data_IF_320419375141
#
_entry.id   IF_320419375141
#
_cell.length_a   1.000
_cell.length_b   1.000
_cell.length_c   1.000
_cell.angle_alpha   90.00
_cell.angle_beta   90.00
_cell.angle_gamma   90.00
#
_symmetry.space_group_name_H-M   'P 1'
#
loop_
_entity.id
_entity.type
_entity.pdbx_description
1 polymer ?
#
# COMPACT_ATOMS: atom_id res chain seq x y z
N UNK A 1 11.59 -9.84 -3.23
CA UNK A 1 11.66 -10.43 -4.39
C UNK A 1 12.59 -8.82 -4.88
N UNK A 2 13.37 -9.08 -6.06
CA UNK A 2 13.79 -7.51 -6.35
C UNK A 2 13.28 -7.26 -7.41
N UNK A 3 12.25 -6.40 -7.35
CA UNK A 3 11.06 -5.50 -8.28
C UNK A 3 11.75 -5.06 -9.48
N UNK A 4 13.04 -4.43 -9.12
CA UNK A 4 13.03 -3.72 -10.43
C UNK A 4 14.52 -4.48 -11.61
N UNK A 5 15.50 -5.57 -10.69
CA UNK A 5 15.78 -6.54 -11.23
C UNK A 5 14.50 -7.14 -12.41
N UNK A 6 13.85 -7.92 -12.06
CA UNK A 6 12.89 -8.66 -12.82
C UNK A 6 12.54 -7.98 -13.99
N UNK A 7 11.69 -6.15 -13.57
CA UNK A 7 11.00 -5.60 -14.34
C UNK A 7 12.26 -5.45 -15.33
N UNK A 8 13.32 -5.20 -15.43
CA UNK A 8 14.68 -4.92 -16.58
C UNK A 8 14.95 -6.24 -17.62
N UNK A 9 14.44 -7.31 -16.50
CA UNK A 9 14.55 -8.43 -17.27
C UNK A 9 13.56 -9.01 -18.64
N UNK A 10 12.33 -8.22 -17.94
CA UNK A 10 10.79 -7.67 -18.68
C UNK A 10 11.87 -7.06 -20.29
N UNK A 11 12.02 -6.03 -19.80
CA UNK A 11 11.94 -5.14 -20.82
C UNK A 11 13.53 -5.40 -21.76
N UNK A 12 14.07 -6.27 -21.27
CA UNK A 12 15.13 -6.61 -22.49
C UNK A 12 14.73 -7.67 -23.01
N UNK A 13 13.86 -8.37 -22.75
CA UNK A 13 13.23 -9.23 -23.69
C UNK A 13 11.42 -8.64 -24.28
N UNK A 14 11.82 -7.51 -24.77
CA UNK A 14 10.75 -6.73 -25.12
C UNK A 14 9.18 -6.59 -24.57
N UNK A 15 9.30 -7.19 -22.99
CA UNK A 15 7.84 -7.15 -22.83
C UNK A 15 7.28 -5.40 -22.04
N UNK A 16 5.88 -5.17 -22.50
CA UNK A 16 6.07 -4.12 -22.15
C UNK A 16 5.45 -4.76 -20.81
N UNK A 17 5.87 -2.68 -19.88
CA UNK A 17 4.96 -3.09 -18.48
C UNK A 17 4.06 -1.95 -18.41
N UNK A 18 3.24 -2.62 -18.02
CA UNK A 18 1.98 -1.28 -17.62
C UNK A 18 1.98 -1.15 -15.69
N UNK A 19 1.75 -0.33 -15.07
CA UNK A 19 1.85 0.00 -13.89
C UNK A 19 0.72 0.38 -13.48
N UNK A 20 0.20 -0.49 -12.47
CA UNK A 20 -1.49 -0.91 -11.82
C UNK A 20 -1.10 -0.32 -10.32
N UNK A 21 -2.20 0.37 -9.62
CA UNK A 21 -1.99 1.08 -8.46
C UNK A 21 -1.28 1.53 -7.97
N UNK A 22 -0.98 2.58 -8.88
CA UNK A 22 0.10 3.38 -8.56
C UNK A 22 -0.44 4.63 -7.37
N UNK A 23 -1.29 4.64 -7.02
CA UNK A 23 -1.53 5.79 -5.99
C UNK A 23 -1.51 5.23 -4.54
N UNK A 24 -0.93 3.64 -4.25
CA UNK A 24 -0.75 3.17 -3.19
C UNK A 24 -1.93 3.51 -2.34
N UNK A 25 -2.81 3.39 -2.48
CA UNK A 25 -4.14 3.26 -1.82
C UNK A 25 -4.79 4.79 -1.29
N UNK A 26 -4.29 5.66 -2.21
CA UNK A 26 -4.59 7.27 -1.77
C UNK A 26 -5.62 7.68 -0.63
N UNK A 27 -6.43 6.58 -0.82
CA UNK A 27 -8.13 6.99 0.36
C UNK A 27 -7.14 6.68 1.71
N UNK A 28 -6.24 6.55 1.92
CA UNK A 28 -5.89 6.08 3.40
C UNK A 28 -5.49 7.37 4.15
N UNK A 29 -5.09 8.75 3.43
CA UNK A 29 -5.00 9.94 3.79
C UNK A 29 -5.69 11.35 3.05
N UNK A 30 -5.96 12.15 3.77
CA UNK A 30 -5.67 13.15 2.63
C UNK A 30 -4.77 14.12 2.47
N UNK A 31 -4.36 13.50 1.35
CA UNK A 31 -3.03 14.80 0.99
C UNK A 31 -2.73 16.07 0.64
N UNK A 32 -4.53 16.24 0.36
CA UNK A 32 -4.53 17.64 0.44
C UNK A 32 -3.65 18.97 1.02
N UNK A 33 -3.92 18.74 2.12
CA UNK A 33 -3.02 19.85 2.81
C UNK A 33 -1.28 19.62 2.76
N UNK A 34 -0.84 18.97 2.08
CA UNK A 34 0.51 18.54 2.11
C UNK A 34 0.92 19.22 0.12
N UNK A 35 -0.37 19.33 -0.42
CA UNK A 35 -0.12 19.32 -1.59
C UNK A 35 0.04 21.12 -2.30
N UNK A 36 0.78 21.23 -3.33
CA UNK A 36 1.24 22.55 -3.93
C UNK A 36 0.92 23.24 -5.08
N UNK A 37 0.87 23.81 -5.48
CA UNK A 37 0.43 24.19 -6.93
C UNK A 37 1.25 23.33 -8.48
N UNK A 38 2.29 22.82 -7.89
CA UNK A 38 3.07 21.90 -9.16
C UNK A 38 2.06 20.79 -9.29
N UNK A 39 1.95 20.04 -8.22
CA UNK A 39 1.53 18.46 -8.19
C UNK A 39 0.66 18.48 -6.57
N UNK A 40 -0.54 17.83 -7.44
CA UNK A 40 -1.56 16.64 -6.10
C UNK A 40 -0.70 15.73 -6.00
N UNK A 41 -1.12 14.82 -4.88
CA UNK A 41 -0.07 13.53 -4.59
C UNK A 41 -0.93 12.84 -5.31
N UNK A 42 -1.54 12.46 -6.34
CA UNK A 42 -1.85 11.50 -7.15
C UNK A 42 -1.29 11.97 -8.71
N UNK A 43 -0.84 12.98 -9.13
CA UNK A 43 -0.26 13.51 -9.76
C UNK A 43 1.15 13.16 -9.97
N UNK A 44 2.18 13.07 -8.49
CA UNK A 44 3.42 13.11 -7.65
C UNK A 44 3.63 11.33 -7.89
N UNK A 45 2.85 10.43 -7.66
CA UNK A 45 2.83 9.29 -7.66
C UNK A 45 2.95 8.39 -8.97
N UNK A 46 1.49 8.89 -10.01
CA UNK A 46 1.42 8.44 -11.04
C UNK A 46 2.77 9.14 -11.96
N UNK A 47 3.40 9.92 -11.49
CA UNK A 47 4.68 10.73 -12.16
C UNK A 47 6.06 10.00 -12.05
N UNK A 48 6.30 9.84 -11.11
CA UNK A 48 7.10 8.69 -10.04
C UNK A 48 6.89 7.35 -10.70
N UNK A 49 5.88 6.59 -10.56
CA UNK A 49 5.58 5.21 -11.40
C UNK A 49 6.13 5.26 -12.81
N UNK A 50 5.90 6.30 -13.93
CA UNK A 50 6.37 6.46 -15.03
C UNK A 50 7.68 6.84 -15.24
N UNK A 51 8.20 7.72 -14.35
CA UNK A 51 9.40 7.96 -14.35
C UNK A 51 10.73 7.11 -14.15
N UNK A 52 10.43 6.27 -14.16
CA UNK A 52 11.17 4.47 -13.81
C UNK A 52 11.35 4.56 -15.58
N UNK A 53 12.29 3.81 -15.47
CA UNK A 53 12.85 3.20 -16.80
C UNK A 53 12.57 1.96 -16.99
N UNK A 54 11.18 1.27 -16.01
CA UNK A 54 10.62 -0.07 -16.24
C UNK A 54 9.02 0.14 -16.84
N UNK A 55 8.34 1.18 -16.39
CA UNK A 55 6.74 1.43 -16.56
C UNK A 55 6.96 1.97 -18.02
N UNK A 56 6.24 0.95 -19.22
CA UNK A 56 5.63 2.10 -20.25
C UNK A 56 4.43 3.06 -19.86
N UNK A 57 3.57 2.69 -19.34
CA UNK A 57 2.48 2.91 -19.38
C UNK A 57 1.75 3.27 -17.84
N UNK A 58 0.51 3.88 -17.22
CA UNK A 58 0.07 3.26 -16.07
C UNK A 58 -1.31 3.56 -15.96
N UNK A 59 -2.33 2.70 -15.63
CA UNK A 59 -3.94 2.56 -15.78
C UNK A 59 -3.89 2.78 -14.59
N UNK A 60 -5.07 4.06 -14.37
CA UNK A 60 -5.66 4.68 -13.56
C UNK A 60 -7.23 4.74 -13.67
N UNK A 61 -8.17 4.50 -12.75
CA UNK A 61 -9.47 4.86 -12.69
C UNK A 61 -9.34 6.56 -12.76
N UNK A 62 -10.08 6.96 -13.82
CA UNK A 62 -10.50 8.36 -14.01
C UNK A 62 -12.10 8.36 -13.79
N UNK A 63 -13.08 9.09 -12.58
CA UNK A 63 -14.13 9.24 -12.46
C UNK A 63 -15.22 10.38 -12.51
N UNK A 64 -14.54 11.32 -13.01
CA UNK A 64 -14.93 12.59 -13.27
C UNK A 64 -13.71 13.41 -14.29
N UNK A 65 -14.51 13.98 -15.13
CA UNK A 65 -13.87 14.94 -15.61
C UNK A 65 -12.69 15.96 -15.35
N UNK A 66 -12.83 16.31 -13.88
CA UNK A 66 -11.84 17.31 -13.05
C UNK A 66 -10.61 16.14 -13.06
N UNK A 67 -10.91 14.77 -12.49
CA UNK A 67 -9.83 13.91 -12.50
C UNK A 67 -8.81 13.48 -13.72
N UNK A 68 -9.82 13.48 -14.88
CA UNK A 68 -8.75 13.18 -15.88
C UNK A 68 -8.17 14.34 -16.46
N UNK A 69 -8.64 15.94 -16.35
CA UNK A 69 -7.78 16.97 -16.97
C UNK A 69 -6.22 17.19 -15.43
N UNK A 70 -6.80 16.45 -14.17
CA UNK A 70 -5.66 16.50 -13.15
C UNK A 70 -5.21 16.06 -13.77
N UNK A 71 -4.98 14.05 -14.38
CA UNK A 71 -4.22 13.41 -14.11
C UNK A 71 -3.40 13.01 -15.68
N UNK A 72 -4.51 14.19 -16.55
CA UNK A 72 -3.32 13.68 -18.14
C UNK A 72 -2.60 15.38 -17.93
N UNK A 73 -2.66 16.40 -16.95
CA UNK A 73 -1.86 17.49 -17.35
C UNK A 73 -0.43 17.01 -16.84
N UNK A 74 -0.22 16.38 -15.88
CA UNK A 74 1.38 15.81 -16.16
C UNK A 74 1.77 15.10 -17.20
N UNK A 75 0.95 14.59 -18.18
CA UNK A 75 1.98 14.45 -19.58
C UNK A 75 3.28 14.97 -19.90
N UNK A 76 3.26 16.78 -19.67
CA UNK A 76 4.20 17.51 -20.28
C UNK A 76 4.85 17.99 -19.09
N UNK A 77 4.01 17.57 -17.90
CA UNK A 77 5.77 18.00 -16.76
C UNK A 77 6.13 17.65 -16.62
N UNK A 78 7.88 17.67 -15.99
CA UNK A 78 9.06 16.75 -16.01
C UNK A 78 8.94 17.20 -14.49
N UNK A 79 9.18 15.30 -13.82
CA UNK A 79 8.96 14.90 -12.52
C UNK A 79 10.95 15.44 -12.13
N UNK A 80 11.09 16.68 -12.00
CA UNK A 80 12.49 17.19 -11.99
C UNK A 80 13.09 17.79 -10.54
N UNK A 81 11.89 17.63 -9.40
CA UNK A 81 12.60 18.09 -8.35
C UNK A 81 11.94 17.32 -6.65
N UNK A 82 12.59 17.68 -6.15
CA UNK A 82 12.60 17.33 -4.61
C UNK A 82 11.20 17.47 -3.90
N UNK A 83 9.95 18.47 -4.52
CA UNK A 83 9.65 18.89 -3.92
C UNK A 83 7.66 17.83 -4.53
N UNK A 84 8.03 17.13 -5.66
CA UNK A 84 7.18 16.18 -5.85
C UNK A 84 7.52 14.53 -5.13
N UNK A 85 8.55 14.50 -4.90
CA UNK A 85 9.56 13.49 -3.96
C UNK A 85 8.85 14.09 -2.72
N UNK A 86 8.95 15.28 -2.12
CA UNK A 86 8.18 15.36 -0.47
C UNK A 86 7.16 14.85 -0.41
N UNK A 87 5.85 14.58 -1.67
CA UNK A 87 4.91 14.54 -1.36
C UNK A 87 4.62 12.90 -1.28
N UNK A 88 5.22 12.08 -1.68
CA UNK A 88 5.51 10.76 -2.06
C UNK A 88 5.68 10.07 -0.02
N UNK A 89 7.11 11.00 0.16
CA UNK A 89 8.01 11.06 1.48
C UNK A 89 7.21 10.98 2.53
N UNK A 90 5.86 12.30 2.27
CA UNK A 90 5.10 12.60 3.25
C UNK A 90 3.86 11.73 3.21
N UNK A 91 3.21 10.81 2.31
CA UNK A 91 2.64 9.90 2.32
C UNK A 91 2.91 8.75 3.10
N UNK A 92 4.46 8.34 2.67
CA UNK A 92 5.26 7.31 3.23
C UNK A 92 4.78 7.61 5.34
N UNK A 93 5.19 8.81 4.94
CA UNK A 93 5.50 8.81 6.96
C UNK A 93 4.18 8.56 7.76
N UNK A 94 2.84 9.39 6.24
CA UNK A 94 1.53 9.32 7.13
C UNK A 94 1.13 7.74 7.55
N UNK A 95 1.32 6.73 7.05
CA UNK A 95 0.98 5.45 6.70
C UNK A 95 1.90 4.38 7.26
N UNK A 96 3.24 4.62 6.83
CA UNK A 96 3.99 3.36 7.68
C UNK A 96 4.41 2.57 8.62
N UNK A 97 3.26 3.01 9.50
CA UNK A 97 3.44 2.73 10.81
C UNK A 97 2.42 1.92 10.94
N UNK A 98 1.02 2.23 10.06
CA UNK A 98 -0.16 0.67 10.02
C UNK A 98 -0.22 -0.12 9.18
N UNK A 99 0.70 0.45 8.03
CA UNK A 99 0.28 -0.56 5.93
C UNK A 99 1.56 -1.70 6.33
N UNK A 100 0.50 -3.34 6.22
CA UNK A 100 1.35 -3.65 5.86
C UNK A 100 1.52 -4.14 4.23
N UNK A 101 2.85 -4.18 3.91
CA UNK A 101 2.65 -3.92 2.31
C UNK A 101 2.18 -5.44 1.59
N UNK A 102 1.33 -5.06 0.56
CA UNK A 102 1.09 -6.10 -0.46
C UNK A 102 2.30 -7.42 -0.98
N UNK A 103 1.64 -8.59 -0.36
CA UNK A 103 3.16 -9.38 -0.80
C UNK A 103 3.98 -9.31 -0.20
N UNK A 104 4.23 -8.60 0.74
CA UNK A 104 5.53 -8.92 2.27
C UNK A 104 4.63 -10.44 2.62
N UNK A 105 5.79 -10.86 2.56
CA UNK A 105 5.80 -12.81 3.74
C UNK A 105 6.63 -12.28 5.07
N UNK A 106 7.93 -11.69 5.28
CA UNK A 106 8.98 -11.81 6.12
C UNK A 106 8.18 -12.21 7.46
N UNK A 107 7.03 -12.01 7.92
CA UNK A 107 6.98 -12.49 9.31
C UNK A 107 5.57 -13.95 9.24
N UNK A 108 5.76 -14.36 8.22
CA UNK A 108 4.66 -15.76 8.10
C UNK A 108 5.02 -16.33 8.86
N UNK A 109 6.27 -17.15 8.54
CA UNK A 109 7.25 -18.15 8.67
C UNK A 109 8.00 -17.93 10.68
N UNK A 110 7.02 -17.29 11.18
CA UNK A 110 7.45 -16.73 12.34
C UNK A 110 6.74 -16.77 13.18
N UNK A 111 5.00 -16.75 12.96
CA UNK A 111 4.44 -17.27 14.09
C UNK A 111 3.83 -18.59 14.24
N UNK A 112 3.82 -19.15 15.60
CA UNK A 112 3.87 -20.11 15.88
C UNK A 112 2.46 -20.88 16.29
N UNK A 113 1.15 -19.82 15.73
CA UNK A 113 -0.18 -20.27 15.32
C UNK A 113 -0.45 -20.16 14.17
N UNK A 114 0.33 -20.12 12.97
CA UNK A 114 0.41 -19.43 11.85
C UNK A 114 -0.84 -19.08 11.11
N UNK A 115 -0.81 -17.65 12.23
CA UNK A 115 -1.70 -16.86 12.08
C UNK A 115 -1.80 -15.61 10.78
N UNK A 116 -2.77 -15.48 9.85
CA UNK A 116 -2.22 -15.33 8.45
C UNK A 116 -2.69 -13.65 8.20
N UNK A 117 -1.15 -13.35 8.84
CA UNK A 117 -1.55 -11.67 9.15
C UNK A 117 -1.50 -10.86 7.97
N UNK A 118 -0.71 -10.90 7.11
CA UNK A 118 -1.02 -10.05 6.15
C UNK A 118 -2.60 -9.96 5.62
N UNK A 119 -3.40 -10.73 5.89
CA UNK A 119 -4.71 -11.09 5.47
C UNK A 119 -5.47 -9.98 6.07
N UNK A 120 -5.67 -10.54 7.50
CA UNK A 120 -5.90 -10.17 8.87
C UNK A 120 -5.71 -7.89 8.77
N UNK A 121 -4.82 -7.91 8.14
CA UNK A 121 -4.21 -6.41 7.96
C UNK A 121 -5.29 -5.69 6.84
N UNK A 122 -5.23 -6.70 5.65
CA UNK A 122 -6.25 -6.71 4.78
C UNK A 122 -7.25 -6.32 5.45
N UNK A 123 -7.24 -6.98 5.77
CA UNK A 123 -9.49 -6.77 6.41
C UNK A 123 -9.80 -5.56 7.39
N UNK A 124 -8.61 -5.16 8.37
CA UNK A 124 -8.68 -4.32 9.42
C UNK A 124 -8.44 -2.86 7.84
N UNK A 125 -7.67 -2.53 7.16
CA UNK A 125 -7.60 -2.23 5.90
C UNK A 125 -9.19 -1.06 5.33
N UNK A 126 -10.26 -2.77 5.04
CA UNK A 126 -11.44 -2.47 4.16
C UNK A 126 -12.24 -1.66 5.11
N UNK A 127 -11.87 -2.30 6.80
CA UNK A 127 -12.77 -1.17 7.69
C UNK A 127 -12.62 0.29 7.81
N UNK A 128 -11.17 0.33 7.96
CA UNK A 128 -10.73 1.80 8.61
C UNK A 128 -10.58 2.73 7.61
N UNK A 129 -9.92 2.02 6.81
CA UNK A 129 -9.47 2.63 5.80
C UNK A 129 -10.30 3.15 4.02
N UNK A 130 -10.54 2.37 3.86
CA UNK A 130 -11.94 2.47 2.54
C UNK A 130 -13.09 2.01 3.42
N UNK A 131 -13.58 2.12 4.94
CA UNK A 131 -15.14 2.53 4.97
C UNK A 131 -15.55 1.69 4.67
N UNK A 132 -15.54 0.22 4.59
CA UNK A 132 -16.35 -0.84 4.06
C UNK A 132 -16.33 -2.04 5.02
N UNK A 133 -16.95 -1.54 5.70
CA UNK A 133 -17.18 -2.83 7.37
C UNK A 133 -17.45 -3.77 6.41
N UNK A 134 -18.70 -4.21 5.54
CA UNK A 134 -19.32 -5.50 4.98
C UNK A 134 -18.04 -6.14 4.58
N UNK A 135 -17.23 -5.50 3.70
CA UNK A 135 -15.73 -6.29 3.03
C UNK A 135 -14.81 -6.56 3.94
N UNK A 136 -14.59 -5.72 4.81
CA UNK A 136 -13.63 -6.21 6.27
C UNK A 136 -14.35 -7.47 6.76
N UNK A 137 -15.54 -7.69 7.58
CA UNK A 137 -16.37 -8.50 8.06
C UNK A 137 -16.11 -10.12 6.90
N UNK A 138 -16.45 -10.04 5.94
CA UNK A 138 -16.43 -11.01 5.05
C UNK A 138 -15.09 -11.71 4.89
N UNK A 139 -13.99 -10.60 4.51
CA UNK A 139 -13.05 -11.30 4.33
C UNK A 139 -11.98 -11.68 5.27
N UNK A 140 -12.82 -10.71 6.74
CA UNK A 140 -12.27 -11.58 8.04
C UNK A 140 -12.21 -12.74 8.19
N UNK A 141 -14.03 -13.35 8.09
CA UNK A 141 -14.69 -14.35 8.58
C UNK A 141 -13.91 -15.99 7.66
N UNK A 142 -13.28 -15.24 6.25
CA UNK A 142 -12.81 -16.38 5.54
C UNK A 142 -11.24 -16.38 6.14
N UNK A 143 -10.50 -16.08 7.10
CA UNK A 143 -9.40 -16.80 7.36
C UNK A 143 -9.43 -17.33 8.50
N UNK A 144 -8.80 -18.78 7.79
CA UNK A 144 -8.51 -19.77 8.81
C UNK A 144 -7.91 -19.75 10.05
N UNK A 145 -6.94 -18.99 10.13
CA UNK A 145 -6.12 -19.01 11.01
C UNK A 145 -5.68 -17.14 11.32
N UNK A 146 -6.72 -16.66 12.12
CA UNK A 146 -6.96 -15.66 11.98
C UNK A 146 -6.38 -14.94 13.27
N UNK A 147 -6.88 -13.23 13.83
CA UNK A 147 -5.74 -13.02 15.13
C UNK A 147 -6.28 -13.18 16.53
N UNK A 148 -7.43 -14.44 16.62
CA UNK A 148 -7.15 -14.29 17.65
C UNK A 148 -6.19 -15.12 18.89
N UNK A 149 -5.73 -16.01 18.15
CA UNK A 149 -4.51 -16.65 18.72
C UNK A 149 -3.54 -15.11 19.14
N UNK A 150 -3.48 -14.25 18.44
CA UNK A 150 -2.77 -13.03 19.12
C UNK A 150 -3.37 -12.45 20.59
N UNK A 151 -4.59 -12.51 21.02
CA UNK A 151 -4.93 -12.39 22.28
C UNK A 151 -4.13 -12.87 23.10
N UNK A 152 -3.98 -13.63 23.73
CA UNK A 152 -2.74 -14.63 24.28
C UNK A 152 -1.40 -14.59 24.23
N UNK A 153 -1.34 -14.04 22.98
CA UNK A 153 0.70 -14.56 22.58
C UNK A 153 1.75 -13.42 23.21
N UNK A 154 2.52 -14.12 24.28
CA UNK A 154 3.21 -13.35 24.98
C UNK A 154 4.55 -13.48 23.89
N UNK A 155 5.05 -14.03 23.00
CA UNK A 155 6.61 -14.61 22.79
C UNK A 155 6.52 -12.94 21.34
N UNK A 156 5.63 -12.51 21.15
CA UNK A 156 5.64 -11.49 19.48
C UNK A 156 6.75 -11.90 18.69
N UNK A 157 6.74 -13.27 18.03
CA UNK A 157 7.72 -13.76 17.62
C UNK A 157 7.69 -12.63 15.73
N UNK A 158 6.78 -12.03 15.52
CA UNK A 158 6.77 -11.58 14.29
C UNK A 158 7.17 -10.03 14.66
N UNK A 159 7.66 -9.84 15.73
CA UNK A 159 8.03 -8.07 15.56
C UNK A 159 9.31 -8.25 15.10
N UNK A 160 10.27 -9.35 15.53
CA UNK A 160 11.36 -9.45 14.94
C UNK A 160 11.49 -9.60 13.78
N UNK A 161 10.71 -9.79 12.99
CA UNK A 161 10.88 -10.38 11.62
C UNK A 161 9.81 -9.73 11.12
N UNK A 162 9.88 -8.27 10.86
CA UNK A 162 8.69 -7.39 10.27
C UNK A 162 9.90 -6.32 9.94
N UNK A 163 10.46 -6.49 8.00
CA UNK A 163 11.11 -5.63 7.42
C UNK A 163 10.61 -4.12 7.77
N UNK A 164 9.31 -3.55 8.04
CA UNK A 164 8.41 -2.56 8.58
C UNK A 164 8.33 -1.98 9.90
N UNK A 165 8.84 -2.68 10.62
CA UNK A 165 9.04 -2.15 12.32
C UNK A 165 7.88 -2.10 12.54
N UNK A 166 6.24 -2.73 12.02
CA UNK A 166 5.17 -2.97 12.47
C UNK A 166 5.14 -3.80 14.04
N UNK A 167 3.80 -3.35 14.98
CA UNK A 167 3.74 -3.62 16.01
C UNK A 167 2.51 -4.93 15.66
N UNK A 168 2.76 -5.63 14.91
CA UNK A 168 2.14 -6.79 14.54
C UNK A 168 0.72 -7.07 15.88
N UNK A 169 1.40 -7.26 16.77
CA UNK A 169 0.98 -8.08 17.73
C UNK A 169 -0.51 -7.30 18.38
N UNK A 170 -0.17 -5.97 18.18
CA UNK A 170 -1.18 -4.63 18.82
C UNK A 170 -2.34 -4.43 17.34
N UNK A 171 -1.18 -4.45 15.86
CA UNK A 171 -2.45 -4.11 15.13
C UNK A 171 -3.39 -5.20 14.83
N UNK A 172 -2.73 -6.71 15.13
CA UNK A 172 -4.17 -8.12 14.73
C UNK A 172 -4.43 -8.07 15.93
N UNK A 173 -4.28 -7.48 17.09
CA UNK A 173 -5.59 -7.73 17.92
C UNK A 173 -6.42 -6.71 18.02
N UNK A 174 -5.90 -5.07 17.68
CA UNK A 174 -7.30 -4.42 17.41
C UNK A 174 -8.19 -4.64 16.49
N UNK A 175 -7.36 -5.19 15.24
CA UNK A 175 -8.10 -5.42 13.92
C UNK A 175 -9.34 -6.59 14.31
N UNK A 176 -8.79 -7.92 15.48
CA UNK A 176 -9.45 -8.72 15.96
C UNK A 176 -10.80 -8.42 16.35
N UNK A 177 -10.67 -7.37 17.58
CA UNK A 177 -11.50 -6.95 18.19
C UNK A 177 -12.81 -5.97 17.24
N UNK A 178 -12.41 -5.83 16.20
CA UNK A 178 -13.17 -4.85 15.05
C UNK A 178 -13.80 -5.69 14.43
N UNK A 179 -13.31 -7.07 14.38
CA UNK A 179 -14.09 -7.76 13.05
C UNK A 179 -14.59 -9.16 13.59
N UNK A 180 -14.28 -9.42 14.66
CA UNK A 180 -14.66 -10.73 14.89
C UNK A 180 -16.11 -10.26 16.13
#
# INVERSE_FOLDING_TARGET
PRLPEVLLKAKNKGIGIIAMKTLAGARLNDMRPYENEDFTYAQAAIKWALNTDYADAAIISMTSNSLINELTSISNKKFTDNKSFSLLKQYYKLNHENICPPGCGACKNSCPNDVQISDVMRSKMYALDYKNPNKALISYSAIENNASACLSCSGKPCLGSCDYNLDIKKLNTSSHKLLS
#
